data_IF_620955152071
#
_entry.id   IF_620955152071
#
_cell.length_a   1.000
_cell.length_b   1.000
_cell.length_c   1.000
_cell.angle_alpha   90.00
_cell.angle_beta   90.00
_cell.angle_gamma   90.00
#
_symmetry.space_group_name_H-M   'P 1'
#
loop_
_entity.id
_entity.type
_entity.pdbx_description
1 polymer ?
#
# COMPACT_ATOMS: atom_id res chain seq x y z
N UNK A 1 5.47 10.68 17.46
CA UNK A 1 4.40 9.86 17.51
C UNK A 1 4.76 8.60 16.58
N UNK A 2 4.89 7.51 16.52
CA UNK A 2 5.15 6.34 15.73
C UNK A 2 4.15 5.87 14.69
N UNK A 3 3.03 6.04 15.12
CA UNK A 3 1.45 6.17 14.51
C UNK A 3 1.43 7.34 13.16
N UNK A 4 2.36 8.17 13.01
CA UNK A 4 2.12 9.59 12.37
C UNK A 4 3.47 9.08 11.51
N UNK A 5 3.68 9.28 10.22
CA UNK A 5 4.67 9.81 9.59
C UNK A 5 4.26 10.81 8.82
N UNK A 6 4.91 12.08 8.95
CA UNK A 6 4.23 13.08 7.62
C UNK A 6 5.43 14.26 7.85
N UNK A 7 5.14 14.91 6.21
CA UNK A 7 5.35 16.37 6.39
C UNK A 7 7.67 15.98 6.24
N UNK A 8 7.64 15.60 5.47
CA UNK A 8 8.76 14.63 5.41
C UNK A 8 9.16 14.90 4.10
N UNK A 9 10.60 15.11 3.67
CA UNK A 9 11.07 15.47 2.31
C UNK A 9 12.79 14.79 1.82
N UNK A 10 12.86 14.04 1.63
CA UNK A 10 14.45 12.84 0.89
C UNK A 10 14.63 12.12 2.24
N UNK A 11 13.85 11.83 2.66
CA UNK A 11 14.62 11.00 4.17
C UNK A 11 13.74 9.22 3.99
N UNK A 12 14.41 9.16 4.76
CA UNK A 12 13.91 7.37 4.72
C UNK A 12 13.60 7.16 6.07
N UNK A 13 12.42 6.36 6.14
CA UNK A 13 11.85 6.35 7.67
C UNK A 13 11.45 4.96 7.63
N UNK A 14 11.55 4.52 9.04
CA UNK A 14 11.61 3.13 9.46
C UNK A 14 10.69 3.42 10.85
N UNK A 15 9.43 2.08 10.40
CA UNK A 15 9.34 1.44 11.20
C UNK A 15 9.80 -0.56 11.83
N UNK A 16 10.24 -0.62 12.93
CA UNK A 16 10.71 -1.89 12.76
C UNK A 16 9.60 -2.85 13.38
N UNK A 17 9.63 -4.22 13.24
CA UNK A 17 8.86 -5.22 14.15
C UNK A 17 8.78 -4.93 15.28
N UNK A 18 7.29 -5.29 15.66
CA UNK A 18 6.86 -4.83 17.12
C UNK A 18 6.58 -3.14 17.15
N UNK A 19 6.58 -2.19 16.56
CA UNK A 19 6.79 -1.24 16.65
C UNK A 19 5.36 -0.26 16.37
N UNK A 20 4.36 -0.74 15.63
CA UNK A 20 3.12 -0.70 15.32
C UNK A 20 2.31 -1.55 16.25
N UNK A 21 2.56 -2.47 16.24
CA UNK A 21 1.53 -3.38 17.45
C UNK A 21 0.17 -3.06 16.75
N UNK A 22 0.12 -3.92 15.87
CA UNK A 22 -1.31 -4.10 15.24
C UNK A 22 -2.35 -2.79 15.01
N UNK A 23 -1.52 -1.23 15.16
CA UNK A 23 -2.31 0.09 15.76
C UNK A 23 -2.47 0.89 13.86
N UNK A 24 -3.15 1.71 14.24
CA UNK A 24 -3.58 2.48 12.76
C UNK A 24 -1.69 3.19 12.71
N UNK A 25 -1.70 3.32 11.05
CA UNK A 25 -0.65 4.02 10.98
C UNK A 25 -0.90 4.95 9.70
N UNK A 26 -0.40 6.43 9.39
CA UNK A 26 -0.66 7.31 9.07
C UNK A 26 0.30 8.22 8.10
N UNK A 27 0.56 7.72 6.68
CA UNK A 27 1.54 8.43 5.71
C UNK A 27 0.95 9.42 5.10
N UNK A 28 1.77 10.57 5.30
CA UNK A 28 0.86 11.94 5.01
C UNK A 28 1.95 13.15 4.49
N UNK A 29 1.88 13.83 3.77
CA UNK A 29 2.51 15.00 3.34
C UNK A 29 4.16 14.59 2.99
N UNK A 30 4.40 13.70 1.91
CA UNK A 30 5.64 12.65 2.05
C UNK A 30 6.16 12.65 0.41
N UNK A 31 7.22 13.79 0.88
CA UNK A 31 8.08 13.98 -0.84
C UNK A 31 9.34 13.24 -0.99
N UNK A 32 9.47 12.59 -2.15
CA UNK A 32 11.16 11.85 -2.41
C UNK A 32 11.41 11.10 -0.85
N UNK A 33 10.65 10.38 -0.13
CA UNK A 33 10.83 9.49 1.13
C UNK A 33 10.94 8.20 0.18
N UNK A 34 11.70 7.55 1.41
CA UNK A 34 11.43 5.78 1.22
C UNK A 34 10.87 5.60 2.86
N UNK A 35 9.53 4.91 3.15
CA UNK A 35 9.22 4.28 4.35
C UNK A 35 9.10 3.08 4.09
N UNK A 36 9.75 2.12 5.14
CA UNK A 36 9.77 1.07 5.57
C UNK A 36 8.96 0.77 6.79
N UNK A 37 7.31 0.42 6.99
CA UNK A 37 6.74 -0.13 7.63
C UNK A 37 6.92 -1.76 8.54
N UNK A 38 7.40 -2.29 8.95
CA UNK A 38 7.95 -3.89 8.93
C UNK A 38 7.52 -4.41 9.73
N UNK A 39 6.25 -3.80 10.34
CA UNK A 39 5.45 -4.54 11.34
C UNK A 39 3.59 -4.88 11.05
N UNK A 40 2.62 -5.39 11.68
CA UNK A 40 1.09 -5.47 11.52
C UNK A 40 0.78 -3.87 11.44
N UNK A 41 -0.43 -3.93 11.04
CA UNK A 41 -1.45 -2.51 11.45
C UNK A 41 -2.75 -3.09 11.40
N UNK A 42 -3.73 -2.06 12.09
CA UNK A 42 -5.24 -3.11 11.59
C UNK A 42 -5.81 -2.05 10.47
N UNK A 43 -5.21 -0.28 10.00
CA UNK A 43 -5.45 0.20 9.27
C UNK A 43 -4.38 1.20 9.16
N UNK A 44 -4.23 1.73 7.61
CA UNK A 44 -3.11 2.33 6.61
C UNK A 44 -3.96 3.31 6.23
N UNK A 45 -3.88 4.82 6.15
CA UNK A 45 -4.12 5.87 5.19
C UNK A 45 -2.80 6.00 4.76
N UNK A 46 -2.64 6.51 3.65
CA UNK A 46 -1.15 7.00 2.90
C UNK A 46 -1.99 8.63 1.95
N UNK A 47 -1.71 9.38 2.06
CA UNK A 47 -2.56 10.67 1.71
C UNK A 47 -1.00 11.87 1.40
N UNK A 48 -1.68 12.51 0.10
CA UNK A 48 -0.63 13.36 -0.41
C UNK A 48 1.00 13.04 -0.46
N UNK A 49 1.29 11.77 -0.68
CA UNK A 49 2.51 11.22 -1.17
C UNK A 49 3.12 11.86 -2.65
N UNK A 50 4.38 11.84 -3.21
CA UNK A 50 5.10 11.74 -4.34
C UNK A 50 6.24 11.39 -3.51
N UNK A 51 6.67 10.40 -5.34
CA UNK A 51 7.84 10.45 -5.27
C UNK A 51 8.46 9.52 -4.35
N UNK A 52 7.51 8.39 -4.04
CA UNK A 52 8.01 7.67 -2.93
C UNK A 52 8.37 6.21 -2.71
N UNK A 53 8.77 5.64 -2.05
CA UNK A 53 9.00 4.16 -2.33
C UNK A 53 8.26 3.62 -0.70
N UNK A 54 7.27 2.84 -0.63
CA UNK A 54 6.93 2.89 0.60
C UNK A 54 6.63 1.11 0.92
N UNK A 55 7.00 0.34 1.55
CA UNK A 55 6.98 -1.11 2.13
C UNK A 55 6.14 -1.05 3.43
N UNK A 56 5.00 -1.67 3.36
CA UNK A 56 4.02 -1.97 4.03
C UNK A 56 3.82 -3.08 4.47
N UNK A 57 3.95 -4.30 6.04
CA UNK A 57 3.35 -5.10 6.02
C UNK A 57 2.13 -5.52 6.37
N UNK A 58 1.44 -6.43 6.92
CA UNK A 58 0.44 -6.55 7.28
C UNK A 58 -0.47 -5.67 7.52
N UNK A 59 -1.23 -5.44 6.88
CA UNK A 59 -2.56 -4.77 7.67
C UNK A 59 -4.18 -5.35 7.50
N UNK A 60 -4.17 -5.81 8.47
CA UNK A 60 -5.59 -6.55 9.05
C UNK A 60 -7.04 -5.83 8.13
N UNK A 61 -6.93 -4.97 7.95
CA UNK A 61 -8.10 -4.00 7.29
C UNK A 61 -8.10 -3.66 6.26
N UNK A 62 -8.15 -2.00 5.89
CA UNK A 62 -7.90 -1.38 4.53
C UNK A 62 -6.80 -0.79 4.25
N UNK A 63 -6.27 -0.94 3.66
CA UNK A 63 -4.82 0.81 3.29
C UNK A 63 -5.72 1.53 2.30
N UNK A 64 -5.60 2.81 2.64
CA UNK A 64 -6.41 3.63 1.82
C UNK A 64 -5.16 4.80 0.85
N UNK A 65 -4.78 4.87 0.30
CA UNK A 65 -4.01 5.48 -1.00
C UNK A 65 -4.97 6.33 -1.50
N UNK A 66 -4.48 7.34 -1.39
CA UNK A 66 -5.11 8.87 -1.54
C UNK A 66 -4.16 9.85 -1.73
N UNK A 67 -4.03 10.58 -3.37
CA UNK A 67 -3.59 12.03 -3.62
C UNK A 67 -2.50 11.63 -3.67
N UNK A 68 -1.63 10.21 -4.49
CA UNK A 68 -0.47 10.12 -4.07
C UNK A 68 0.06 10.08 -5.85
N UNK A 69 1.20 10.25 -6.20
CA UNK A 69 2.01 10.48 -7.41
C UNK A 69 3.16 9.86 -7.75
N UNK A 70 3.88 9.32 -8.47
CA UNK A 70 4.85 8.96 -8.81
C UNK A 70 5.36 7.60 -7.78
N UNK A 71 4.37 7.21 -7.19
CA UNK A 71 5.17 6.23 -6.01
C UNK A 71 4.83 4.73 -6.70
N UNK A 72 5.70 4.16 -5.25
CA UNK A 72 6.12 2.75 -5.71
C UNK A 72 5.64 2.40 -3.99
N UNK A 73 4.94 1.29 -4.30
CA UNK A 73 4.10 0.24 -2.79
C UNK A 73 4.22 -1.02 -3.10
N UNK A 74 4.94 -1.27 -1.88
CA UNK A 74 4.69 -3.18 -1.44
C UNK A 74 3.88 -3.28 -0.06
N UNK A 75 2.78 -3.45 -0.75
CA UNK A 75 1.43 -3.75 0.17
C UNK A 75 1.01 -4.85 0.14
N UNK A 76 0.77 -5.46 1.45
CA UNK A 76 -0.49 -5.96 1.96
C UNK A 76 -1.41 -6.46 2.90
N UNK A 77 -2.81 -5.84 2.42
CA UNK A 77 -3.77 -5.87 2.96
C UNK A 77 -5.12 -6.60 2.67
N UNK A 78 -6.20 -6.51 3.80
CA UNK A 78 -7.00 -7.00 3.23
C UNK A 78 -8.27 -6.45 2.23
N UNK A 79 -8.53 -4.67 1.80
CA UNK A 79 -8.52 -4.18 1.44
C UNK A 79 -7.61 -3.52 0.59
N UNK A 80 -7.46 -3.27 -0.62
CA UNK A 80 -6.83 -1.64 -1.38
C UNK A 80 -7.97 -1.31 -1.19
N UNK A 81 -7.68 0.43 -1.30
CA UNK A 81 -8.85 1.53 -1.99
C UNK A 81 -7.94 2.44 -2.46
N UNK A 82 -7.69 2.36 -3.52
CA UNK A 82 -7.29 4.16 -4.15
C UNK A 82 -8.19 5.10 -4.44
N UNK A 83 -7.94 6.67 -4.42
CA UNK A 83 -8.55 7.57 -4.72
C UNK A 83 -7.50 9.15 -5.71
N UNK A 84 -7.86 8.98 -6.39
CA UNK A 84 -6.99 10.09 -6.81
C UNK A 84 -5.12 9.53 -7.23
N UNK A 85 -5.35 8.98 -7.37
CA UNK A 85 -3.67 8.46 -7.54
C UNK A 85 -3.22 8.12 -8.93
N UNK A 86 -2.21 8.78 -9.23
CA UNK A 86 -1.22 8.42 -10.58
C UNK A 86 0.36 8.06 -10.68
N UNK A 87 0.45 7.41 -12.12
CA UNK A 87 1.66 6.58 -12.08
C UNK A 87 2.30 6.14 -11.04
N UNK A 88 1.61 5.55 -10.14
CA UNK A 88 1.69 4.56 -8.75
C UNK A 88 1.93 3.30 -9.46
N UNK A 89 3.28 2.73 -9.07
CA UNK A 89 2.99 1.36 -9.23
C UNK A 89 2.65 0.40 -7.49
N UNK A 90 2.02 -0.95 -7.28
CA UNK A 90 1.52 -1.56 -6.58
C UNK A 90 1.53 -3.45 -6.47
N UNK A 91 3.00 -3.45 -5.65
CA UNK A 91 3.38 -4.90 -5.84
C UNK A 91 2.14 -5.62 -4.20
N UNK A 92 1.87 -6.06 -4.62
CA UNK A 92 0.07 -6.10 -3.74
C UNK A 92 -0.31 -7.53 -3.40
N UNK A 93 0.09 -8.19 -1.88
CA UNK A 93 -1.02 -8.32 -1.52
C UNK A 93 -2.54 -8.34 -1.19
N UNK A 94 -3.59 -9.05 -1.66
CA UNK A 94 -4.99 -8.16 -1.44
C UNK A 94 -5.78 -9.65 -1.11
N UNK A 95 -6.69 -9.86 -0.06
CA UNK A 95 -7.47 -10.85 0.39
C UNK A 95 -8.85 -10.74 -0.45
N UNK A 96 -8.95 -9.42 -0.68
CA UNK A 96 -10.29 -9.21 -2.10
C UNK A 96 -10.50 -8.40 -2.98
N UNK A 97 -10.87 -7.98 -3.74
CA UNK A 97 -10.64 -7.03 -5.07
C UNK A 97 -10.10 -5.81 -4.73
N UNK A 98 -8.81 -4.97 -4.89
CA UNK A 98 -8.55 -4.02 -5.52
C UNK A 98 -9.35 -3.16 -5.50
N UNK A 99 -10.01 -1.88 -5.39
CA UNK A 99 -10.38 -0.90 -5.77
C UNK A 99 -10.05 0.30 -5.90
N UNK A 100 -10.28 0.65 -7.45
CA UNK A 100 -9.49 2.18 -8.15
C UNK A 100 -10.37 2.72 -8.22
N UNK A 101 -10.33 4.36 -7.84
CA UNK A 101 -11.11 5.22 -8.23
C UNK A 101 -10.50 6.82 -8.86
N UNK A 102 -10.79 7.40 -9.64
CA UNK A 102 -10.38 8.44 -10.03
C UNK A 102 -8.43 8.56 -10.06
N UNK A 103 -8.21 7.41 -10.79
CA UNK A 103 -6.53 7.49 -10.65
C UNK A 103 -6.47 6.99 -11.91
N UNK A 104 -5.16 7.15 -12.51
CA UNK A 104 -4.82 7.03 -13.68
C UNK A 104 -3.51 6.11 -13.98
N UNK A 105 -2.94 5.50 -15.16
CA UNK A 105 -1.64 5.04 -15.28
C UNK A 105 -0.99 4.18 -13.90
N UNK A 106 -1.89 3.33 -13.42
CA UNK A 106 -1.64 2.96 -12.28
C UNK A 106 -1.14 1.30 -12.74
N UNK A 107 -0.15 0.53 -12.08
CA UNK A 107 0.75 -0.22 -12.32
C UNK A 107 0.52 -1.62 -10.79
N UNK A 108 -0.19 -2.98 -11.53
CA UNK A 108 -0.10 -3.96 -10.45
C UNK A 108 0.44 -4.78 -10.70
N UNK A 109 1.39 -5.32 -9.76
CA UNK A 109 2.27 -7.09 -9.75
C UNK A 109 1.73 -7.82 -8.29
N UNK A 110 2.06 -8.83 -8.29
CA UNK A 110 1.99 -9.69 -7.24
C UNK A 110 3.04 -9.09 -6.23
N UNK A 111 2.48 -9.21 -4.36
CA UNK A 111 3.80 -9.14 -3.65
C UNK A 111 4.56 -9.52 -3.81
N UNK A 112 5.78 -8.66 -3.75
CA UNK A 112 7.17 -9.17 -4.04
C UNK A 112 8.31 -8.63 -3.14
N UNK A 113 7.98 -8.47 -1.76
CA UNK A 113 9.02 -8.24 -0.51
C UNK A 113 8.88 -9.42 0.61
N UNK A 114 9.81 -9.22 0.74
CA UNK A 114 10.25 -9.56 2.20
C UNK A 114 11.16 -8.83 3.29
N UNK A 115 11.03 -9.07 4.72
CA UNK A 115 11.48 -8.90 6.03
C UNK A 115 11.64 -9.28 6.83
N UNK A 116 12.34 -8.96 8.02
CA UNK A 116 12.26 -9.96 8.73
C UNK A 116 10.90 -9.91 9.44
N UNK A 117 10.47 -11.36 9.96
CA UNK A 117 9.03 -11.34 10.46
C UNK A 117 8.12 -10.94 9.46
N UNK A 118 8.26 -11.28 8.32
CA UNK A 118 7.19 -11.07 7.39
C UNK A 118 6.26 -12.20 7.44
N UNK A 119 6.38 -13.61 7.29
CA UNK A 119 6.09 -14.80 7.30
C UNK A 119 5.14 -15.02 8.03
N UNK A 120 5.66 -14.57 9.83
CA UNK A 120 4.89 -14.56 11.06
C UNK A 120 3.94 -13.92 10.91
N UNK A 121 3.99 -12.21 10.65
CA UNK A 121 3.13 -11.33 10.31
C UNK A 121 2.13 -11.69 9.43
N UNK A 122 1.88 -12.27 8.35
CA UNK A 122 1.24 -12.93 7.17
C UNK A 122 0.11 -13.88 8.09
N UNK A 123 0.90 -14.99 9.07
CA UNK A 123 0.02 -15.69 9.63
C UNK A 123 -0.58 -15.53 10.50
N UNK A 124 -0.40 -14.18 11.50
CA UNK A 124 -0.90 -13.29 12.46
C UNK A 124 -1.84 -12.62 11.54
N UNK A 125 -2.04 -12.32 10.74
CA UNK A 125 -3.18 -11.09 9.98
C UNK A 125 -4.08 -12.29 9.07
N UNK A 126 -4.01 -13.87 8.96
CA UNK A 126 -4.63 -14.86 8.49
C UNK A 126 -4.81 -14.53 7.16
N UNK A 127 -3.32 -13.74 6.80
CA UNK A 127 -3.56 -13.76 5.22
C UNK A 127 -3.08 -15.12 4.51
N UNK A 128 -3.36 -15.96 3.46
CA UNK A 128 -2.91 -16.84 2.90
C UNK A 128 -2.48 -16.63 1.66
N UNK A 129 -1.09 -16.60 1.72
CA UNK A 129 -0.29 -17.12 0.62
C UNK A 129 -0.60 -17.50 -0.76
N UNK A 130 -1.54 -18.45 -0.83
CA UNK A 130 -2.38 -19.11 -2.01
C UNK A 130 -3.39 -18.25 -2.34
N UNK A 131 -3.71 -17.29 -1.78
CA UNK A 131 -5.45 -16.53 -1.82
C UNK A 131 -4.94 -15.29 -2.09
N UNK A 132 -4.58 -15.11 -3.22
CA UNK A 132 -4.30 -13.11 -3.18
C UNK A 132 -4.92 -12.97 -4.46
N UNK A 133 -5.37 -11.71 -4.49
CA UNK A 133 -6.29 -11.35 -5.66
C UNK A 133 -5.76 -10.33 -5.79
N UNK A 134 -4.57 -9.42 -5.82
CA UNK A 134 -3.71 -8.25 -6.50
C UNK A 134 -4.63 -8.31 -7.85
N UNK A 135 -4.91 -9.21 -8.58
CA UNK A 135 -5.04 -8.75 -10.17
C UNK A 135 -6.67 -9.04 -10.23
N UNK A 136 -7.40 -8.55 -9.44
CA UNK A 136 -8.93 -8.63 -9.81
C UNK A 136 -9.61 -7.36 -9.53
N UNK A 137 -8.97 -6.43 -10.18
CA UNK A 137 -8.92 -4.93 -10.08
C UNK A 137 -10.40 -4.20 -10.34
N UNK A 138 -11.13 -3.98 -10.01
CA UNK A 138 -12.25 -2.79 -9.42
C UNK A 138 -12.32 -1.34 -9.75
N UNK A 139 -12.40 -0.88 -11.14
CA UNK A 139 -12.51 0.27 -11.37
C UNK A 139 -13.58 1.24 -11.24
N UNK A 140 -13.98 1.73 -10.44
CA UNK A 140 -15.33 2.16 -10.72
C UNK A 140 -15.48 3.94 -11.26
N UNK A 141 -14.49 4.16 -12.33
CA UNK A 141 -14.17 5.54 -13.09
C UNK A 141 -13.67 4.80 -14.41
N UNK A 142 -13.89 3.23 -14.51
CA UNK A 142 -12.98 3.04 -15.83
C UNK A 142 -14.04 3.32 -17.47
N UNK A 143 -13.19 3.66 -18.23
CA UNK A 143 -13.71 3.84 -19.18
C UNK A 143 -13.53 2.95 -20.66
N UNK A 144 -14.70 2.83 -21.83
CA UNK A 144 -14.76 1.54 -22.51
C UNK A 144 -13.26 1.78 -23.31
N UNK A 145 -12.47 2.66 -23.95
CA UNK A 145 -11.68 2.91 -24.80
C UNK A 145 -10.14 3.03 -23.69
N UNK A 146 -10.18 3.37 -22.63
CA UNK A 146 -8.74 3.82 -21.62
C UNK A 146 -9.03 2.99 -20.65
N UNK A 147 -8.14 2.29 -20.11
CA UNK A 147 -7.67 1.47 -19.23
C UNK A 147 -6.71 2.35 -17.95
N UNK A 148 -7.36 2.80 -17.30
CA UNK A 148 -6.75 3.15 -15.90
C UNK A 148 -5.57 2.50 -15.02
N UNK A 149 -5.41 1.35 -15.43
CA UNK A 149 -4.40 0.54 -14.90
C UNK A 149 -3.75 -0.76 -15.76
N UNK A 150 -2.80 -1.25 -15.53
CA UNK A 150 -2.53 -2.06 -16.28
C UNK A 150 -1.48 -3.33 -15.22
N UNK A 151 -1.80 -4.79 -15.75
CA UNK A 151 -0.43 -5.67 -14.64
C UNK A 151 1.20 -5.16 -15.58
N UNK A 152 2.03 -5.75 -14.39
CA UNK A 152 3.43 -5.68 -14.96
C UNK A 152 3.85 -6.93 -14.59
#
# INVERSE_FOLDING_TARGET
NPFMLGQRKGEVLFRKPDSLRGQQLNLDELEDCEVYACDKTAQVFVDFCSRCLVLLGPCASSVFVRDCEDCVFWMAAQQLRTNNCKRCTFYLYSKTDPIIETSTDLSFAPWAASYPQCGSHFKDAGFDPHRNLWNAIFDFTGKMDYANWRIL
#
